data_IF_335702056344
#
_entry.id   IF_335702056344
#
_cell.length_a   1.000
_cell.length_b   1.000
_cell.length_c   1.000
_cell.angle_alpha   90.00
_cell.angle_beta   90.00
_cell.angle_gamma   90.00
#
_symmetry.space_group_name_H-M   'P 1'
#
loop_
_entity.id
_entity.type
_entity.pdbx_description
1 polymer ?
#
# COMPACT_ATOMS: atom_id res chain seq x y z
N UNK A 1 21.55 2.92 49.07
CA UNK A 1 19.85 2.11 48.99
C UNK A 1 19.22 3.57 49.11
N UNK A 2 18.63 3.94 48.16
CA UNK A 2 18.08 3.32 46.49
C UNK A 2 17.60 4.45 45.78
N UNK A 3 18.21 3.82 44.61
CA UNK A 3 17.91 4.90 43.50
C UNK A 3 16.39 4.47 42.68
N UNK A 4 15.40 4.43 43.10
CA UNK A 4 13.92 3.96 42.52
C UNK A 4 14.19 4.54 41.05
N UNK A 5 14.84 4.43 40.20
CA UNK A 5 14.92 4.16 38.69
C UNK A 5 13.22 3.07 38.14
N UNK A 6 12.79 4.03 38.56
CA UNK A 6 11.38 3.76 37.73
C UNK A 6 11.54 4.65 36.56
N UNK A 7 11.58 3.55 35.74
CA UNK A 7 11.69 3.30 34.16
C UNK A 7 10.05 3.74 33.50
N UNK A 8 10.11 4.93 32.68
CA UNK A 8 8.39 5.38 32.60
C UNK A 8 7.77 4.09 32.04
N UNK A 9 6.64 3.84 32.54
CA UNK A 9 6.25 2.68 32.30
C UNK A 9 6.24 2.70 30.87
N UNK A 10 6.70 1.26 30.10
CA UNK A 10 6.84 0.66 28.45
C UNK A 10 5.07 0.90 28.55
N UNK A 11 4.53 2.01 27.91
CA UNK A 11 2.76 1.67 27.55
C UNK A 11 2.81 0.54 26.66
N UNK A 12 2.10 -0.86 27.56
CA UNK A 12 2.25 -2.28 27.22
C UNK A 12 1.08 -1.63 25.49
N UNK A 13 1.95 -1.84 24.54
CA UNK A 13 1.39 -1.42 23.24
C UNK A 13 0.10 -2.25 22.84
N UNK A 14 -1.01 -1.56 22.54
CA UNK A 14 -2.27 -2.33 22.95
C UNK A 14 -2.42 -3.04 21.52
N UNK A 15 -2.79 -4.21 21.51
CA UNK A 15 -2.86 -4.65 20.26
C UNK A 15 -3.38 -4.18 18.64
N UNK A 16 -3.97 -2.92 19.00
CA UNK A 16 -4.02 -2.34 17.60
C UNK A 16 -3.13 -1.17 17.54
N UNK A 17 -2.13 -0.98 18.38
CA UNK A 17 -0.52 -0.34 18.26
C UNK A 17 0.30 -1.28 17.47
N UNK A 18 0.70 -2.65 17.82
CA UNK A 18 0.93 -3.26 17.18
C UNK A 18 0.72 -3.94 16.10
N UNK A 19 -0.73 -3.92 15.87
CA UNK A 19 -1.11 -4.20 14.57
C UNK A 19 -0.98 -3.07 13.33
N UNK A 20 -1.30 -1.90 13.75
CA UNK A 20 -0.94 -0.81 12.94
C UNK A 20 0.61 -0.82 12.62
N UNK A 21 1.61 -0.99 13.88
CA UNK A 21 2.94 -1.38 13.51
C UNK A 21 3.81 -2.34 12.38
N UNK A 22 3.05 -3.40 12.41
CA UNK A 22 2.84 -4.36 11.86
C UNK A 22 2.66 -4.12 10.40
N UNK A 23 1.47 -3.63 10.10
CA UNK A 23 0.99 -2.94 8.73
C UNK A 23 1.59 -1.77 7.90
N UNK A 24 2.12 -0.70 8.40
CA UNK A 24 3.19 0.38 8.47
C UNK A 24 4.62 -0.68 8.18
N UNK A 25 5.01 -2.07 8.56
CA UNK A 25 6.58 -2.41 8.16
C UNK A 25 6.26 -3.10 7.42
N UNK A 26 5.34 -3.58 6.78
CA UNK A 26 5.19 -4.47 5.55
C UNK A 26 4.98 -3.52 4.70
N UNK A 27 4.08 -2.28 4.19
CA UNK A 27 3.80 -1.11 3.73
C UNK A 27 5.33 -0.32 3.17
N UNK A 28 6.47 -0.14 4.14
CA UNK A 28 7.39 0.66 4.14
C UNK A 28 8.53 -0.23 3.43
N UNK A 29 8.46 -2.00 3.81
CA UNK A 29 9.31 -2.68 2.88
C UNK A 29 8.88 -2.59 1.25
N UNK A 30 7.91 -2.49 0.85
CA UNK A 30 7.25 -2.39 -0.53
C UNK A 30 7.17 -1.10 -1.10
N UNK A 31 6.81 -0.16 -0.27
CA UNK A 31 7.40 1.60 -1.00
C UNK A 31 8.79 2.13 -0.81
N UNK A 32 9.54 1.08 -0.05
CA UNK A 32 11.09 1.72 -0.44
C UNK A 32 11.48 1.35 -1.82
N UNK A 33 10.61 1.34 -2.83
CA UNK A 33 11.68 1.36 -4.01
C UNK A 33 11.69 2.53 -4.31
N UNK A 34 12.65 3.13 -4.56
CA UNK A 34 13.47 4.46 -5.46
C UNK A 34 12.73 4.94 -6.96
N UNK A 35 11.82 3.99 -7.40
CA UNK A 35 11.52 4.00 -8.53
C UNK A 35 10.59 5.10 -8.73
N UNK A 36 10.98 6.20 -9.27
CA UNK A 36 9.56 7.10 -9.75
C UNK A 36 9.05 6.62 -11.66
N UNK A 37 7.97 5.74 -10.82
CA UNK A 37 7.03 5.82 -12.17
C UNK A 37 6.45 6.53 -12.84
N UNK A 38 6.42 7.70 -12.55
CA UNK A 38 6.52 9.01 -13.20
C UNK A 38 7.30 9.53 -14.56
N UNK A 39 8.75 9.45 -13.97
CA UNK A 39 9.73 9.57 -14.82
C UNK A 39 9.78 8.63 -15.66
N UNK A 40 9.67 7.43 -14.80
CA UNK A 40 10.17 6.29 -16.32
C UNK A 40 8.99 5.52 -17.09
N UNK A 41 7.67 6.52 -16.61
CA UNK A 41 6.52 6.69 -18.28
C UNK A 41 7.18 7.75 -18.63
N UNK A 42 7.66 8.95 -18.70
CA UNK A 42 7.71 10.06 -19.52
C UNK A 42 9.33 9.41 -20.42
N UNK A 43 10.12 8.85 -19.94
CA UNK A 43 11.15 8.39 -20.62
C UNK A 43 11.19 7.29 -21.64
N UNK A 44 10.07 6.22 -21.33
CA UNK A 44 9.78 5.21 -22.30
C UNK A 44 9.01 5.71 -23.54
N UNK A 45 9.80 5.32 -24.54
CA UNK A 45 9.20 5.70 -25.97
C UNK A 45 8.43 4.64 -26.78
N UNK A 46 8.73 3.43 -26.12
CA UNK A 46 7.59 2.12 -27.24
C UNK A 46 6.41 1.64 -26.18
N UNK A 47 5.67 1.00 -26.99
CA UNK A 47 4.38 0.96 -26.45
C UNK A 47 5.15 -0.70 -25.31
N UNK A 48 6.32 -1.71 -25.11
CA UNK A 48 6.60 -2.32 -24.89
C UNK A 48 7.58 -1.80 -23.49
N UNK A 49 7.96 -0.80 -23.62
CA UNK A 49 8.59 -0.02 -22.62
C UNK A 49 7.22 0.34 -21.29
N UNK A 50 6.44 0.72 -21.98
CA UNK A 50 5.49 1.05 -21.15
C UNK A 50 4.83 0.28 -20.52
N UNK A 51 4.17 -1.27 -21.11
CA UNK A 51 4.23 -2.11 -21.02
C UNK A 51 5.34 -3.30 -19.55
N UNK A 52 6.28 -2.90 -19.51
CA UNK A 52 7.15 -3.54 -18.79
C UNK A 52 7.09 -2.58 -17.69
N UNK A 53 6.71 -1.29 -17.97
CA UNK A 53 6.66 -0.55 -16.13
C UNK A 53 5.20 -0.85 -15.63
N UNK A 54 3.97 -1.02 -16.47
CA UNK A 54 2.58 -1.54 -15.51
C UNK A 54 3.08 -2.80 -15.06
N UNK A 55 3.79 -3.56 -15.75
CA UNK A 55 4.00 -4.78 -15.01
C UNK A 55 4.66 -4.78 -13.50
N UNK A 56 5.62 -3.75 -13.49
CA UNK A 56 6.83 -3.65 -12.57
C UNK A 56 5.73 -3.06 -11.50
N UNK A 57 5.07 -2.26 -12.02
CA UNK A 57 3.81 -1.69 -10.72
C UNK A 57 2.73 -2.81 -10.25
N UNK A 58 2.28 -3.80 -11.49
CA UNK A 58 1.38 -4.27 -10.76
C UNK A 58 2.33 -5.44 -9.30
N UNK A 59 3.53 -5.80 -9.95
CA UNK A 59 4.36 -7.02 -9.39
C UNK A 59 4.22 -6.15 -7.54
N UNK A 60 4.97 -5.12 -7.41
CA UNK A 60 4.88 -4.23 -6.35
C UNK A 60 3.70 -4.17 -5.58
N UNK A 61 2.22 -4.26 -6.63
CA UNK A 61 0.82 -3.98 -5.65
C UNK A 61 0.50 -5.71 -5.30
N UNK A 62 0.99 -6.49 -6.38
CA UNK A 62 0.39 -7.82 -5.97
C UNK A 62 1.56 -7.99 -4.35
N UNK A 63 2.47 -7.78 -4.39
CA UNK A 63 3.81 -7.99 -3.27
C UNK A 63 2.98 -7.21 -1.34
N UNK A 64 2.50 -5.93 -1.54
CA UNK A 64 2.36 -5.41 -1.03
C UNK A 64 0.84 -6.27 -0.36
N UNK A 65 -0.42 -6.73 -1.36
CA UNK A 65 -1.29 -7.45 -1.14
C UNK A 65 -0.71 -8.75 -0.46
N UNK A 66 -0.05 -9.42 -0.56
CA UNK A 66 0.58 -10.75 -0.37
C UNK A 66 1.38 -10.73 1.27
N UNK A 67 1.81 -9.37 1.64
CA UNK A 67 2.92 -9.21 2.73
C UNK A 67 1.73 -8.61 3.22
N UNK A 68 0.48 -7.68 3.39
CA UNK A 68 -0.55 -7.08 4.30
C UNK A 68 -1.21 -8.72 4.36
N UNK A 69 -1.73 -9.45 3.38
CA UNK A 69 -2.11 -10.81 3.99
C UNK A 69 -1.86 -11.71 4.93
N UNK A 70 -0.59 -11.46 5.07
CA UNK A 70 0.68 -12.74 5.64
C UNK A 70 0.17 -12.00 7.08
N UNK A 71 -0.14 -10.76 7.82
CA UNK A 71 -0.11 -10.41 8.76
C UNK A 71 -1.19 -10.92 9.94
N UNK A 72 -0.48 -11.45 10.81
CA UNK A 72 -2.02 -11.82 12.30
C UNK A 72 -2.03 -10.62 12.30
N UNK A 73 -3.82 -9.83 12.30
CA UNK A 73 -3.62 -9.02 13.46
C UNK A 73 -4.15 -9.73 14.65
N UNK A 74 -4.43 -8.61 15.55
CA UNK A 74 -4.78 -9.00 16.92
C UNK A 74 -5.82 -7.94 17.29
N UNK A 75 -6.06 -7.19 16.70
CA UNK A 75 -7.44 -6.37 16.74
C UNK A 75 -8.91 -6.27 15.61
N UNK A 76 -9.53 -6.09 16.08
CA UNK A 76 -10.83 -5.77 15.07
C UNK A 76 -10.52 -4.63 14.21
N UNK A 77 -10.29 -4.13 14.70
CA UNK A 77 -9.77 -2.34 13.75
C UNK A 77 -8.60 -2.67 12.97
N UNK A 78 -7.80 -3.33 13.50
CA UNK A 78 -6.26 -3.74 12.64
C UNK A 78 -7.04 -4.89 11.20
N UNK A 79 -7.47 -5.68 11.76
CA UNK A 79 -7.84 -6.55 10.72
C UNK A 79 -8.71 -5.50 9.40
N UNK A 80 -9.35 -4.76 10.05
CA UNK A 80 -10.62 -4.06 9.17
C UNK A 80 -9.24 -2.78 8.24
N UNK A 81 -8.24 -2.24 8.75
CA UNK A 81 -7.53 -1.65 8.09
C UNK A 81 -6.52 -2.31 7.23
N UNK A 82 -6.52 -3.13 7.87
CA UNK A 82 -5.72 -4.12 7.02
C UNK A 82 -5.99 -5.30 5.59
N UNK A 83 -7.37 -5.04 5.75
CA UNK A 83 -7.92 -5.45 4.79
C UNK A 83 -8.64 -4.81 3.52
N UNK A 84 -9.35 -3.73 4.36
CA UNK A 84 -9.23 -2.31 2.90
C UNK A 84 -7.85 -2.24 2.39
N UNK A 85 -6.61 -1.90 2.87
CA UNK A 85 -5.65 -1.51 2.27
C UNK A 85 -4.95 -2.81 1.10
N UNK A 86 -5.32 -3.91 1.86
CA UNK A 86 -5.02 -5.27 0.74
C UNK A 86 -5.87 -5.39 0.07
N UNK A 87 -7.46 -5.08 -0.13
CA UNK A 87 -8.07 -5.14 -1.09
C UNK A 87 -7.94 -3.54 -2.02
N UNK A 88 -7.50 -2.70 -1.48
CA UNK A 88 -7.27 -1.59 -2.83
C UNK A 88 -6.28 -1.48 -3.25
N UNK A 89 -4.91 -2.42 -3.15
CA UNK A 89 -4.08 -3.02 -3.82
C UNK A 89 -4.56 -3.50 -4.46
N UNK A 90 -5.38 -4.84 -4.54
CA UNK A 90 -6.03 -5.87 -4.91
C UNK A 90 -6.30 -5.16 -6.60
N UNK A 91 -7.44 -4.19 -6.19
CA UNK A 91 -8.08 -3.48 -7.25
C UNK A 91 -6.83 -3.31 -8.05
N UNK A 92 -6.08 -2.37 -7.73
CA UNK A 92 -5.01 -1.13 -8.76
C UNK A 92 -4.50 -2.88 -9.41
N UNK A 93 -3.94 -4.06 -8.58
CA UNK A 93 -3.41 -4.89 -9.19
C UNK A 93 -4.22 -5.51 -10.34
N UNK A 94 -5.65 -5.71 -10.35
CA UNK A 94 -6.25 -6.42 -11.46
C UNK A 94 -6.66 -5.35 -12.13
N UNK A 95 -6.46 -4.13 -12.59
CA UNK A 95 -6.54 -3.25 -13.09
C UNK A 95 -5.56 -3.24 -14.20
N UNK A 96 -4.76 -3.11 -13.65
CA UNK A 96 -3.03 -3.19 -14.31
C UNK A 96 -3.12 -4.90 -15.21
N UNK A 97 -3.97 -6.00 -14.58
CA UNK A 97 -3.67 -7.03 -15.40
C UNK A 97 -4.60 -6.97 -16.63
N UNK A 98 -5.47 -5.83 -16.69
CA UNK A 98 -6.29 -6.21 -18.11
C UNK A 98 -5.50 -5.03 -19.30
N UNK A 99 -4.34 -3.86 -18.77
CA UNK A 99 -3.72 -3.45 -19.22
C UNK A 99 -2.65 -3.90 -20.08
N UNK A 100 -2.28 -5.15 -19.08
CA UNK A 100 -1.02 -5.96 -19.69
C UNK A 100 -1.41 -7.25 -20.50
N UNK A 101 -2.89 -7.54 -20.53
CA UNK A 101 -3.69 -8.54 -21.75
C UNK A 101 -4.15 -8.26 -22.83
N UNK A 102 -4.36 -6.48 -22.77
CA UNK A 102 -5.32 -6.46 -24.27
C UNK A 102 -3.87 -6.19 -25.17
N UNK A 103 -4.50 -5.87 -26.54
CA UNK A 103 -3.72 -5.69 -27.39
C UNK A 103 -3.33 -4.10 -27.39
N UNK A 104 -2.35 -3.70 -28.41
CA UNK A 104 -1.79 -2.21 -28.39
C UNK A 104 -2.88 -1.12 -29.13
N UNK A 105 -3.93 -1.78 -29.61
CA UNK A 105 -4.64 -1.38 -30.32
C UNK A 105 -5.69 -0.92 -30.03
N UNK A 106 -6.13 -1.70 -28.89
CA UNK A 106 -7.68 -1.54 -28.34
C UNK A 106 -7.07 -0.34 -27.29
N UNK A 107 -7.62 0.63 -28.04
CA UNK A 107 -7.30 2.36 -27.06
C UNK A 107 -8.81 2.55 -26.46
N UNK A 108 -9.78 2.10 -26.36
CA UNK A 108 -11.24 1.77 -25.55
C UNK A 108 -10.64 1.06 -24.55
N UNK A 109 -10.74 -0.40 -24.38
CA UNK A 109 -9.72 -0.74 -22.92
C UNK A 109 -8.52 -0.24 -21.92
N UNK A 110 -7.61 0.81 -23.07
CA UNK A 110 -7.08 1.48 -21.77
C UNK A 110 -7.55 2.93 -21.26
N UNK A 111 -8.54 3.55 -22.62
CA UNK A 111 -9.24 5.03 -21.44
C UNK A 111 -9.95 3.99 -20.46
N UNK A 112 -10.62 2.89 -20.92
CA UNK A 112 -11.48 2.38 -19.27
C UNK A 112 -10.50 1.89 -18.18
N UNK A 113 -9.01 1.33 -18.48
CA UNK A 113 -8.35 1.18 -17.62
C UNK A 113 -7.92 2.42 -16.76
N UNK A 114 -7.39 3.19 -17.58
CA UNK A 114 -7.05 4.39 -17.18
C UNK A 114 -7.74 5.07 -16.08
N UNK A 115 -9.31 5.24 -16.52
CA UNK A 115 -10.03 5.84 -15.45
C UNK A 115 -10.89 4.90 -14.37
N UNK A 116 -10.68 3.69 -14.34
CA UNK A 116 -10.62 2.58 -13.38
C UNK A 116 -9.66 3.24 -12.11
N UNK A 117 -7.83 3.14 -13.10
CA UNK A 117 -7.09 3.40 -12.12
C UNK A 117 -6.99 4.87 -11.58
N UNK A 118 -7.93 6.02 -11.84
CA UNK A 118 -7.77 7.08 -11.02
C UNK A 118 -8.89 6.74 -10.11
N UNK A 119 -9.98 6.02 -10.23
CA UNK A 119 -11.08 5.50 -9.24
C UNK A 119 -10.19 4.58 -8.21
N UNK A 120 -9.95 3.95 -8.26
CA UNK A 120 -8.78 2.98 -7.65
C UNK A 120 -7.52 3.52 -6.75
N UNK A 121 -6.81 4.51 -7.25
CA UNK A 121 -6.05 5.26 -7.00
C UNK A 121 -6.43 6.02 -5.39
N UNK A 122 -7.52 7.00 -5.99
CA UNK A 122 -8.68 7.92 -5.31
C UNK A 122 -9.19 6.90 -4.09
N UNK A 123 -9.37 5.60 -3.87
CA UNK A 123 -9.73 5.00 -3.34
C UNK A 123 -8.88 4.65 -2.00
N UNK A 124 -8.08 3.77 -2.84
CA UNK A 124 -6.42 3.96 -1.76
C UNK A 124 -5.98 4.93 -1.04
N UNK A 125 -5.91 6.11 -1.25
CA UNK A 125 -5.53 7.25 -0.98
C UNK A 125 -6.31 7.32 0.47
N UNK A 126 -7.82 7.04 0.35
CA UNK A 126 -8.88 6.98 1.07
C UNK A 126 -8.45 6.68 2.60
N UNK A 127 -8.61 5.13 1.82
CA UNK A 127 -7.84 4.38 3.30
C UNK A 127 -6.49 4.64 3.64
N UNK A 128 -5.36 4.91 2.90
CA UNK A 128 -4.53 5.30 3.35
C UNK A 128 -4.05 6.60 4.71
N UNK A 129 -5.33 7.38 4.18
CA UNK A 129 -5.81 8.42 5.10
C UNK A 129 -6.22 8.31 6.50
N UNK A 130 -7.34 6.98 6.27
CA UNK A 130 -7.85 6.35 7.38
C UNK A 130 -6.83 5.80 8.29
N UNK A 131 -5.79 4.53 7.71
CA UNK A 131 -5.01 4.34 8.64
C UNK A 131 -3.61 5.22 9.37
N UNK A 132 -3.74 6.69 8.44
CA UNK A 132 -3.07 7.33 8.86
C UNK A 132 -3.71 7.86 10.38
N UNK A 133 -4.80 8.61 10.27
CA UNK A 133 -5.46 9.18 11.15
C UNK A 133 -5.65 8.14 12.69
N UNK A 134 -5.62 6.86 11.95
CA UNK A 134 -5.65 5.90 13.23
C UNK A 134 -4.25 5.44 14.04
N UNK A 135 -3.23 5.49 12.99
CA UNK A 135 -2.08 5.38 13.17
C UNK A 135 -1.25 7.05 14.25
N UNK A 136 -1.87 8.23 14.15
CA UNK A 136 -1.91 9.12 14.87
C UNK A 136 -2.13 9.23 16.00
N UNK A 137 -3.96 8.66 15.88
CA UNK A 137 -4.69 8.95 17.55
C UNK A 137 -3.65 7.77 18.14
N UNK A 138 -3.08 6.37 18.20
CA UNK A 138 -2.88 5.84 18.79
C UNK A 138 -1.16 5.61 18.78
N UNK A 139 -0.26 6.78 18.45
CA UNK A 139 1.17 7.32 18.46
C UNK A 139 1.90 5.93 18.14
N UNK A 140 1.28 5.88 16.84
CA UNK A 140 2.49 4.85 15.55
C UNK A 140 2.72 6.11 14.29
N UNK A 141 1.82 7.23 14.79
CA UNK A 141 2.43 8.51 13.83
C UNK A 141 4.30 8.09 13.06
N UNK A 142 4.17 7.81 12.25
CA UNK A 142 5.81 8.33 11.26
C UNK A 142 6.30 9.22 12.19
N UNK A 143 7.65 9.06 12.84
CA UNK A 143 8.13 9.84 13.67
C UNK A 143 8.89 10.63 12.21
N UNK A 144 9.08 11.85 11.70
CA UNK A 144 9.74 12.56 10.72
C UNK A 144 11.11 12.39 10.97
#
# INVERSE_FOLDING_TARGET
MSVGCLLPHAAYATPLQDDLIAIRTAMQAELASDRDYGEMNRQAKTFEERLAILCLQQAEAESIVRHLRQIKMHSKEGRTIRDKMAGSFEKISNIMTVGITVKPEDIPAFSTMAENMKTASRETLAVMREYAELAEKHGVANNK
#
